data_IF_206174574060
#
_entry.id   IF_206174574060
#
_cell.length_a   1.000
_cell.length_b   1.000
_cell.length_c   1.000
_cell.angle_alpha   90.00
_cell.angle_beta   90.00
_cell.angle_gamma   90.00
#
_symmetry.space_group_name_H-M   'P 1'
#
loop_
_entity.id
_entity.type
_entity.pdbx_description
1 polymer ?
#
# COMPACT_ATOMS: atom_id res chain seq x y z
N UNK A 1 -13.61 10.42 15.37
CA UNK A 1 -13.22 9.98 14.78
C UNK A 1 -11.52 10.18 15.14
N UNK A 2 -10.27 9.05 15.49
CA UNK A 2 -9.38 9.34 16.38
C UNK A 2 -8.26 9.67 14.69
N UNK A 3 -7.22 10.58 15.46
CA UNK A 3 -6.16 10.54 13.77
C UNK A 3 -5.19 9.78 13.73
N UNK A 4 -4.43 9.32 15.26
CA UNK A 4 -3.27 8.43 14.85
C UNK A 4 -3.90 7.02 16.43
N UNK A 5 -3.88 5.58 15.91
CA UNK A 5 -3.97 4.58 16.79
C UNK A 5 -2.85 3.82 16.75
N UNK A 6 -2.59 3.60 17.87
CA UNK A 6 -1.51 2.12 18.08
C UNK A 6 -2.26 0.79 18.68
N UNK A 7 -2.32 -0.08 18.14
CA UNK A 7 -2.70 -1.04 19.53
C UNK A 7 -1.67 -1.56 19.47
N UNK A 8 -1.47 -2.02 21.02
CA UNK A 8 -0.80 -2.57 21.66
C UNK A 8 -0.42 -4.35 21.14
N UNK A 9 0.56 -5.06 21.18
CA UNK A 9 0.90 -5.78 21.15
C UNK A 9 1.15 -6.80 22.28
N UNK A 10 1.03 -7.61 22.87
CA UNK A 10 0.97 -8.51 23.86
C UNK A 10 2.68 -8.79 24.54
N UNK A 11 3.28 -8.72 23.50
CA UNK A 11 4.52 -9.00 23.67
C UNK A 11 5.37 -7.38 23.66
N UNK A 12 4.85 -6.32 23.75
CA UNK A 12 5.58 -5.55 24.32
C UNK A 12 4.66 -4.35 25.07
N UNK A 13 5.05 -4.16 26.18
CA UNK A 13 4.30 -3.38 27.07
C UNK A 13 4.42 -1.87 27.10
N UNK A 14 5.72 -1.45 26.79
CA UNK A 14 6.10 -0.05 26.60
C UNK A 14 6.60 0.43 25.56
N UNK A 15 5.96 1.11 24.78
CA UNK A 15 6.56 1.30 23.68
C UNK A 15 6.26 3.22 23.69
N UNK A 16 7.76 3.69 23.46
CA UNK A 16 7.64 5.00 23.64
C UNK A 16 6.87 6.20 22.66
N UNK A 17 5.41 6.43 22.25
CA UNK A 17 4.84 7.08 21.38
C UNK A 17 4.92 8.42 22.16
N UNK A 18 4.14 9.31 20.98
CA UNK A 18 3.59 10.78 21.14
C UNK A 18 2.58 10.68 21.77
N UNK A 19 2.22 11.79 22.63
CA UNK A 19 1.07 11.99 23.54
C UNK A 19 -0.25 12.50 21.69
N UNK A 20 -0.02 12.58 20.55
CA UNK A 20 -1.21 12.24 19.51
C UNK A 20 -1.33 11.30 19.22
N UNK A 21 -0.93 10.05 19.82
CA UNK A 21 -0.82 8.76 19.04
C UNK A 21 -1.89 8.30 20.46
N UNK A 22 -2.94 7.35 20.20
CA UNK A 22 -4.05 7.05 20.78
C UNK A 22 -2.89 5.32 21.08
N UNK A 23 -3.11 5.36 22.35
CA UNK A 23 -2.76 3.48 22.78
C UNK A 23 -4.20 2.74 22.85
N UNK A 24 -4.37 1.91 22.34
CA UNK A 24 -5.63 0.92 22.63
C UNK A 24 -5.05 -0.54 23.13
N UNK A 25 -5.88 -1.66 23.79
CA UNK A 25 -5.32 -2.96 23.92
C UNK A 25 -5.94 -3.70 22.99
N UNK A 26 -7.07 -3.35 22.60
CA UNK A 26 -8.31 -4.35 21.78
C UNK A 26 -7.87 -3.78 20.24
N UNK A 27 -8.01 -4.59 19.44
CA UNK A 27 -8.41 -4.72 18.02
C UNK A 27 -9.24 -4.60 17.57
N UNK A 28 -10.51 -5.19 18.11
CA UNK A 28 -11.67 -5.98 18.54
C UNK A 28 -13.00 -4.25 18.73
N UNK A 29 -12.18 -3.63 18.85
CA UNK A 29 -13.20 -2.24 19.13
C UNK A 29 -13.41 -1.31 17.92
N UNK A 30 -14.87 -0.97 17.99
CA UNK A 30 -15.09 -0.26 16.51
C UNK A 30 -14.35 0.95 16.69
N UNK A 31 -13.58 0.89 16.00
CA UNK A 31 -12.40 2.48 16.35
C UNK A 31 -12.65 3.18 14.89
N UNK A 32 -13.26 4.20 14.72
CA UNK A 32 -13.00 4.79 13.72
C UNK A 32 -11.64 5.94 13.68
N UNK A 33 -10.66 5.51 12.97
CA UNK A 33 -9.49 6.41 12.82
C UNK A 33 -8.65 6.58 11.50
N UNK A 34 -7.96 7.93 11.41
CA UNK A 34 -7.41 7.82 10.34
C UNK A 34 -6.04 6.76 9.86
N UNK A 35 -5.09 6.55 10.72
CA UNK A 35 -4.39 6.11 10.61
C UNK A 35 -4.08 4.39 11.47
N UNK A 36 -3.55 3.49 11.42
CA UNK A 36 -2.94 2.39 12.88
C UNK A 36 -2.27 1.64 12.44
N UNK A 37 -1.28 1.47 13.21
CA UNK A 37 -0.51 0.07 12.66
C UNK A 37 -0.88 -1.51 12.33
N UNK A 38 -2.02 -1.64 12.74
CA UNK A 38 -2.39 -3.02 11.97
C UNK A 38 -3.49 -2.71 11.49
N UNK A 39 -4.44 -3.62 10.39
CA UNK A 39 -5.55 -3.23 9.83
C UNK A 39 -7.01 -3.59 10.68
N UNK A 40 -7.09 -2.79 10.83
CA UNK A 40 -8.90 -2.37 11.41
C UNK A 40 -10.07 -1.93 10.84
N UNK A 41 -11.14 -2.00 10.99
CA UNK A 41 -12.11 -2.07 10.26
C UNK A 41 -12.65 -0.61 10.17
N UNK A 42 -12.55 0.14 10.93
CA UNK A 42 -12.77 1.27 10.74
C UNK A 42 -11.45 2.71 10.78
N UNK A 43 -10.27 1.90 10.32
CA UNK A 43 -8.94 2.71 9.98
C UNK A 43 -9.03 2.71 8.30
N UNK A 44 -8.90 4.35 8.40
CA UNK A 44 -8.18 4.80 6.80
C UNK A 44 -7.28 4.28 6.44
N UNK A 45 -6.26 4.21 6.76
CA UNK A 45 -4.92 3.74 6.29
C UNK A 45 -4.50 2.88 7.46
N UNK A 46 -3.56 2.02 6.99
CA UNK A 46 -2.31 1.36 8.03
C UNK A 46 -0.79 1.33 7.54
N UNK A 47 -0.42 1.38 9.08
CA UNK A 47 0.80 2.04 8.55
C UNK A 47 1.84 0.75 9.23
N UNK A 48 2.10 -0.61 8.13
CA UNK A 48 2.17 -1.63 8.91
C UNK A 48 4.03 -1.49 9.04
N UNK A 49 4.65 -0.87 8.24
CA UNK A 49 5.75 -0.42 8.86
C UNK A 49 6.17 0.38 10.62
N UNK A 50 5.43 1.04 11.34
CA UNK A 50 5.37 1.15 12.29
C UNK A 50 6.08 -0.32 13.12
N UNK A 51 5.25 -1.06 13.59
CA UNK A 51 5.86 -2.45 13.92
C UNK A 51 6.98 -2.62 13.18
N UNK A 52 7.62 -2.84 12.20
CA UNK A 52 8.16 -3.00 11.88
C UNK A 52 9.64 -2.08 11.92
N UNK A 53 9.51 -1.11 11.89
CA UNK A 53 10.63 0.18 12.92
C UNK A 53 10.83 -0.47 14.27
N UNK A 54 9.21 -0.82 15.08
CA UNK A 54 9.46 -1.35 16.65
C UNK A 54 10.37 -2.01 16.91
N UNK A 55 10.16 -3.08 16.02
CA UNK A 55 10.65 -3.99 16.18
C UNK A 55 12.85 -4.50 16.26
N UNK A 56 12.67 -3.71 14.70
CA UNK A 56 14.26 -3.32 14.08
C UNK A 56 15.12 -2.74 14.34
N UNK A 57 14.56 -1.46 15.26
CA UNK A 57 15.69 -0.04 15.79
C UNK A 57 15.94 -0.44 16.65
N UNK A 58 17.47 0.43 16.20
CA UNK A 58 18.34 0.59 17.66
C UNK A 58 18.31 1.91 18.18
N UNK A 59 17.51 2.64 18.01
CA UNK A 59 17.27 4.45 18.38
C UNK A 59 17.11 4.38 19.42
N UNK A 60 17.30 5.19 20.25
CA UNK A 60 16.77 5.37 22.09
C UNK A 60 15.84 5.72 21.79
N UNK A 61 15.08 5.72 23.06
CA UNK A 61 13.52 5.72 22.90
C UNK A 61 13.17 7.24 22.58
N UNK A 62 13.44 8.23 22.62
CA UNK A 62 13.04 9.53 22.43
C UNK A 62 12.67 9.53 20.54
N UNK A 63 14.17 8.80 20.10
CA UNK A 63 14.57 9.07 18.54
C UNK A 63 13.42 8.78 17.82
N UNK A 64 13.51 7.26 19.16
CA UNK A 64 12.08 6.20 18.27
C UNK A 64 11.05 6.86 18.39
N UNK A 65 10.25 7.68 19.63
CA UNK A 65 9.01 8.12 19.59
C UNK A 65 8.72 9.12 18.46
N UNK A 66 9.94 9.89 18.08
CA UNK A 66 9.39 11.13 17.01
C UNK A 66 9.73 10.64 15.63
N UNK A 67 10.87 9.55 15.51
CA UNK A 67 10.24 8.29 14.56
C UNK A 67 9.45 7.61 13.62
N UNK A 68 8.57 7.54 15.18
CA UNK A 68 6.71 7.09 14.84
C UNK A 68 6.22 7.69 14.97
N UNK A 69 6.49 8.97 15.62
CA UNK A 69 5.33 10.17 15.21
C UNK A 69 5.63 10.78 13.75
N UNK A 70 6.49 10.96 13.38
CA UNK A 70 6.49 11.48 11.70
C UNK A 70 6.86 10.10 10.63
N UNK A 71 6.21 8.84 11.29
CA UNK A 71 5.66 7.44 9.55
C UNK A 71 4.41 7.72 9.85
N UNK A 72 3.39 8.50 11.27
CA UNK A 72 1.97 8.45 11.39
C UNK A 72 1.53 9.66 10.68
N UNK A 73 2.19 11.03 10.92
CA UNK A 73 1.85 11.98 10.10
C UNK A 73 2.48 11.91 8.83
N UNK A 74 3.10 11.54 8.33
CA UNK A 74 3.32 11.04 7.20
C UNK A 74 1.90 10.33 6.06
N UNK A 75 1.15 9.07 6.97
CA UNK A 75 0.06 8.78 6.68
C UNK A 75 -1.20 9.49 6.46
N UNK A 76 -1.00 10.37 8.11
CA UNK A 76 -2.03 11.15 7.71
C UNK A 76 -2.08 12.24 6.59
N UNK A 77 -0.99 12.79 6.02
CA UNK A 77 -0.59 13.63 4.44
C UNK A 77 -0.92 12.88 3.66
N UNK A 78 -0.53 11.26 3.84
CA UNK A 78 -1.27 10.19 2.47
C UNK A 78 -2.87 10.37 2.41
N UNK A 79 -3.36 10.30 3.71
CA UNK A 79 -4.76 10.27 3.69
C UNK A 79 -5.30 11.53 3.14
N UNK A 80 -4.68 12.65 3.73
CA UNK A 80 -5.33 14.43 3.49
C UNK A 80 -5.39 14.49 1.83
N UNK A 81 -4.41 13.83 1.41
CA UNK A 81 -4.13 13.91 -0.09
C UNK A 81 -4.85 13.09 -1.38
N UNK A 82 -5.11 11.65 -0.55
CA UNK A 82 -5.86 10.67 -1.66
C UNK A 82 -6.84 11.39 -2.10
N UNK A 83 -6.29 11.31 -3.45
CA UNK A 83 -7.73 11.96 -4.57
C UNK A 83 -8.23 10.38 -5.71
N UNK A 84 -7.69 9.57 -5.05
CA UNK A 84 -8.24 8.21 -5.40
C UNK A 84 -9.52 7.73 -5.09
N UNK A 85 -10.76 8.31 -6.17
CA UNK A 85 -11.85 7.66 -5.71
C UNK A 85 -11.76 6.47 -5.73
N UNK A 86 -12.20 6.17 -3.73
CA UNK A 86 -12.41 4.36 -3.33
C UNK A 86 -13.37 3.99 -4.47
N UNK A 87 -13.15 2.63 -5.24
CA UNK A 87 -13.81 1.86 -5.47
C UNK A 87 -14.30 1.13 -4.49
N UNK A 88 -15.53 1.31 -4.05
CA UNK A 88 -16.06 0.22 -2.83
C UNK A 88 -15.89 -1.06 -3.43
N UNK A 89 -14.76 -1.78 -2.66
CA UNK A 89 -15.01 -3.02 -2.61
C UNK A 89 -16.11 -3.62 -1.62
N UNK A 90 -16.72 -4.91 -1.81
CA UNK A 90 -17.61 -5.20 -1.22
C UNK A 90 -17.50 -5.67 0.01
N UNK A 91 -16.31 -6.37 0.74
CA UNK A 91 -15.98 -5.58 1.97
C UNK A 91 -15.11 -4.87 2.37
N UNK A 92 -15.45 -4.23 3.37
CA UNK A 92 -14.58 -3.01 3.71
C UNK A 92 -13.06 -2.79 4.10
N UNK A 93 -12.62 -3.50 3.25
CA UNK A 93 -11.11 -3.89 3.53
C UNK A 93 -10.99 -2.36 2.59
N UNK A 94 -10.61 -1.18 3.09
CA UNK A 94 -9.27 0.04 2.77
C UNK A 94 -8.46 -0.92 2.41
N UNK A 95 -8.18 -1.43 1.26
CA UNK A 95 -6.60 -1.59 0.96
C UNK A 95 -6.35 -0.25 0.13
N UNK A 96 -4.68 0.06 0.72
CA UNK A 96 -3.52 0.93 0.40
C UNK A 96 -3.12 0.33 -0.93
N UNK A 97 -4.13 -0.33 -2.19
CA UNK A 97 -3.43 -0.45 -3.29
C UNK A 97 -3.53 0.61 -4.22
N UNK A 98 -2.64 0.11 -5.49
CA UNK A 98 -2.47 1.33 -6.48
C UNK A 98 -3.55 1.21 -7.24
N UNK A 99 -4.26 2.14 -7.61
CA UNK A 99 -5.25 2.31 -8.10
C UNK A 99 -5.05 2.02 -10.05
N UNK A 100 -6.16 2.00 -10.59
CA UNK A 100 -5.85 1.29 -11.93
C UNK A 100 -7.09 1.92 -12.81
N UNK A 101 -6.56 3.06 -13.86
CA UNK A 101 -7.59 3.00 -14.66
C UNK A 101 -7.18 3.13 -15.98
N UNK A 102 -8.44 1.96 -16.72
CA UNK A 102 -8.47 1.61 -17.67
C UNK A 102 -8.44 2.10 -18.43
N UNK A 103 -9.13 3.24 -18.94
CA UNK A 103 -9.51 4.34 -19.87
C UNK A 103 -8.16 4.82 -20.43
N UNK A 104 -6.68 5.12 -19.61
CA UNK A 104 -5.68 5.62 -20.44
C UNK A 104 -4.68 4.08 -20.45
N UNK A 105 -5.08 2.98 -20.02
CA UNK A 105 -4.33 1.74 -20.06
C UNK A 105 -3.42 1.58 -21.51
N UNK A 106 -2.54 1.32 -21.85
CA UNK A 106 -2.08 1.16 -23.08
C UNK A 106 -2.42 -0.26 -23.24
N UNK A 107 -2.81 -1.21 -22.34
CA UNK A 107 -3.32 -2.66 -22.69
C UNK A 107 -4.68 -3.14 -22.92
N UNK A 108 -5.62 -2.20 -22.20
CA UNK A 108 -7.28 -2.74 -22.19
C UNK A 108 -7.91 -2.19 -23.90
N UNK A 109 -8.10 -3.06 -23.93
CA UNK A 109 -9.57 -3.49 -25.33
C UNK A 109 -8.53 -3.31 -26.50
N UNK A 110 -7.02 -3.16 -26.64
CA UNK A 110 -6.14 -3.41 -27.34
C UNK A 110 -6.29 -4.37 -28.50
N UNK A 111 -6.06 -4.62 -29.51
CA UNK A 111 -6.53 -5.62 -30.70
C UNK A 111 -4.96 -6.05 -30.72
N UNK A 112 -3.85 -5.76 -30.77
CA UNK A 112 -2.66 -6.17 -30.48
C UNK A 112 -2.14 -5.76 -29.55
N UNK A 113 -1.26 -6.69 -28.86
CA UNK A 113 -0.50 -6.54 -27.38
C UNK A 113 0.61 -5.32 -28.03
N UNK A 114 0.79 -3.83 -27.40
CA UNK A 114 1.41 -2.98 -28.14
C UNK A 114 2.28 -2.55 -26.50
N UNK A 115 0.99 -2.80 -25.08
CA UNK A 115 2.28 -2.61 -23.49
C UNK A 115 1.66 -4.10 -22.67
N UNK A 116 2.58 -4.46 -22.08
CA UNK A 116 2.37 -5.35 -20.73
C UNK A 116 3.21 -5.61 -19.70
N UNK A 117 3.98 -4.58 -19.53
CA UNK A 117 5.16 -4.36 -18.58
C UNK A 117 4.71 -4.39 -17.33
N UNK A 118 3.99 -3.72 -16.80
CA UNK A 118 3.37 -3.86 -15.51
C UNK A 118 3.22 -6.00 -14.72
N UNK A 119 2.32 -6.33 -16.19
CA UNK A 119 2.38 -7.95 -16.00
C UNK A 119 4.03 -8.85 -15.60
N UNK A 120 4.81 -8.26 -16.26
CA UNK A 120 5.78 -9.15 -16.45
C UNK A 120 7.03 -8.22 -15.22
N UNK A 121 6.98 -7.11 -14.75
CA UNK A 121 7.92 -7.20 -13.32
C UNK A 121 7.09 -7.46 -12.52
N UNK A 122 6.02 -7.66 -12.06
CA UNK A 122 5.19 -7.69 -11.00
C UNK A 122 5.62 -9.18 -10.37
N UNK A 123 6.44 -9.34 -9.02
CA UNK A 123 7.10 -10.65 -8.45
C UNK A 123 6.28 -11.54 -8.06
N UNK A 124 4.92 -10.90 -7.93
CA UNK A 124 3.97 -11.92 -7.42
C UNK A 124 2.68 -11.96 -7.76
N UNK A 125 3.37 -12.12 -9.35
CA UNK A 125 1.78 -12.21 -10.49
C UNK A 125 0.69 -11.63 -9.90
N UNK A 126 0.35 -10.72 -9.05
CA UNK A 126 -0.64 -9.56 -8.32
C UNK A 126 -1.28 -9.08 -10.01
N UNK A 127 -0.59 -8.65 -10.70
CA UNK A 127 -1.07 -8.49 -12.08
C UNK A 127 -0.80 -9.37 -13.48
N UNK A 128 -1.95 -9.96 -13.93
CA UNK A 128 -1.51 -10.49 -14.54
C UNK A 128 -2.64 -10.40 -16.29
N UNK A 129 -2.08 -11.51 -17.86
CA UNK A 129 -2.73 -10.64 -18.63
C UNK A 129 -3.88 -11.18 -18.71
N UNK A 130 -5.12 -10.98 -19.43
CA UNK A 130 -5.93 -11.96 -20.19
C UNK A 130 -6.07 -11.11 -21.69
N UNK A 131 -6.20 -12.45 -22.29
CA UNK A 131 -6.12 -12.24 -23.68
C UNK A 131 -7.19 -12.95 -24.35
N UNK A 132 -7.67 -13.15 -25.63
CA UNK A 132 -8.55 -14.26 -26.48
C UNK A 132 -7.44 -15.19 -26.08
N UNK A 133 -6.07 -14.82 -26.71
CA UNK A 133 -5.53 -16.56 -26.65
C UNK A 133 -5.52 -17.48 -25.28
N UNK A 134 -4.92 -16.19 -24.28
CA UNK A 134 -5.25 -16.71 -22.77
C UNK A 134 -6.15 -17.33 -22.48
N UNK A 135 -7.48 -16.63 -22.68
CA UNK A 135 -8.80 -16.70 -22.29
C UNK A 135 -9.27 -18.69 -23.17
N UNK A 136 -8.93 -18.54 -24.41
CA UNK A 136 -9.56 -19.90 -24.78
C UNK A 136 -8.51 -20.72 -24.64
N UNK A 137 -7.40 -20.66 -23.88
CA UNK A 137 -6.59 -21.42 -23.45
C UNK A 137 -6.92 -22.35 -21.84
N UNK A 138 -7.33 -21.35 -21.15
CA UNK A 138 -8.28 -21.53 -20.25
C UNK A 138 -9.77 -21.66 -19.83
N UNK A 139 -10.58 -21.91 -21.41
CA UNK A 139 -11.87 -22.09 -21.65
C UNK A 139 -12.75 -21.08 -20.67
N UNK A 140 -11.98 -19.95 -21.14
CA UNK A 140 -12.67 -19.22 -20.75
C UNK A 140 -12.94 -17.52 -21.87
N UNK A 141 -14.14 -16.79 -21.60
CA UNK A 141 -14.60 -15.79 -22.66
C UNK A 141 -13.43 -14.45 -22.44
N UNK A 142 -13.30 -13.63 -23.47
CA UNK A 142 -12.67 -12.40 -23.59
C UNK A 142 -13.67 -11.49 -24.04
N UNK A 143 -14.32 -10.90 -23.91
CA UNK A 143 -15.49 -10.25 -24.32
C UNK A 143 -14.97 -9.06 -25.14
N UNK A 144 -14.13 -8.45 -24.29
CA UNK A 144 -13.96 -7.13 -25.01
C UNK A 144 -11.92 -7.22 -25.29
N UNK A 145 -11.59 -8.21 -25.84
CA UNK A 145 -9.93 -8.02 -26.19
C UNK A 145 -9.33 -8.63 -24.99
N UNK A 146 -8.79 -7.72 -24.66
CA UNK A 146 -7.46 -7.75 -23.73
C UNK A 146 -7.90 -6.81 -22.31
N UNK A 147 -7.21 -7.39 -20.92
CA UNK A 147 -7.95 -6.94 -20.09
C UNK A 147 -6.39 -7.44 -19.01
N UNK A 148 -5.90 -6.29 -18.16
CA UNK A 148 -5.54 -6.78 -16.83
C UNK A 148 -6.36 -7.28 -16.17
N UNK A 149 -6.16 -8.76 -15.00
CA UNK A 149 -6.53 -8.78 -13.97
C UNK A 149 -5.89 -8.52 -13.08
N UNK A 150 -6.28 -8.04 -11.97
CA UNK A 150 -5.72 -7.57 -10.56
C UNK A 150 -5.78 -8.67 -9.65
N UNK A 151 -4.80 -9.24 -9.13
CA UNK A 151 -5.41 -9.51 -7.30
C UNK A 151 -4.36 -8.93 -6.24
N UNK A 152 -5.25 -7.97 -6.07
CA UNK A 152 -4.49 -6.96 -5.25
C UNK A 152 -4.06 -7.79 -3.50
N UNK A 153 -4.92 -8.88 -3.10
CA UNK A 153 -4.32 -9.37 -2.05
C UNK A 153 -3.47 -10.33 -2.26
N UNK A 154 -2.76 -10.32 -2.91
CA UNK A 154 -1.26 -11.08 -3.81
C UNK A 154 -0.37 -10.01 -3.93
N UNK A 155 -0.63 -8.53 -4.06
CA UNK A 155 0.12 -7.06 -4.69
C UNK A 155 1.04 -7.21 -2.33
N UNK A 156 2.36 -6.86 -3.14
CA UNK A 156 3.03 -7.06 -1.91
C UNK A 156 3.58 -5.18 -2.00
N UNK A 157 3.26 -4.40 -2.54
CA UNK A 157 3.27 -3.24 -2.81
C UNK A 157 4.41 -2.42 -2.83
N UNK A 158 5.50 -3.88 -3.73
CA UNK A 158 6.68 -2.95 -4.50
C UNK A 158 6.91 -1.61 -5.34
N UNK A 159 5.57 -1.28 -6.28
CA UNK A 159 5.21 -0.12 -6.66
C UNK A 159 6.41 -0.35 -7.93
N UNK A 160 6.52 -1.38 -9.01
CA UNK A 160 7.49 -1.82 -9.52
C UNK A 160 6.39 -1.59 -11.08
N UNK A 161 5.15 -1.99 -11.30
CA UNK A 161 4.05 -1.80 -12.23
C UNK A 161 3.98 -0.40 -12.50
N UNK A 162 3.58 0.58 -11.20
CA UNK A 162 3.85 1.73 -11.22
C UNK A 162 4.56 2.60 -12.38
N UNK A 163 6.06 2.41 -11.63
CA UNK A 163 7.38 3.02 -12.22
C UNK A 163 7.68 2.57 -13.66
N UNK A 164 6.64 1.27 -14.22
CA UNK A 164 7.01 1.00 -15.66
C UNK A 164 6.03 1.31 -16.55
N UNK A 165 4.46 2.00 -15.59
CA UNK A 165 3.55 2.13 -16.55
C UNK A 165 3.81 3.92 -17.45
N UNK A 166 3.80 3.58 -19.03
CA UNK A 166 4.31 4.91 -19.48
C UNK A 166 2.83 5.70 -19.81
N UNK A 167 1.24 5.08 -19.33
CA UNK A 167 0.43 6.07 -19.02
C UNK A 167 -0.41 6.76 -18.20
N UNK A 168 0.84 6.10 -16.80
CA UNK A 168 0.02 6.65 -15.79
C UNK A 168 -1.11 6.19 -15.41
N UNK A 169 -1.50 4.94 -16.39
CA UNK A 169 -2.91 4.12 -15.79
C UNK A 169 -2.46 3.31 -14.16
N UNK A 170 -1.64 3.41 -13.79
CA UNK A 170 -1.49 2.56 -12.65
C UNK A 170 -0.97 3.95 -11.66
N UNK A 171 -1.39 4.16 -10.25
CA UNK A 171 -1.02 4.93 -9.36
C UNK A 171 -1.22 4.81 -8.32
N UNK A 172 0.09 5.13 -7.68
CA UNK A 172 -0.84 5.27 -5.68
C UNK A 172 -1.71 6.42 -5.79
N UNK A 173 -2.65 6.01 -4.95
CA UNK A 173 -3.39 7.32 -4.29
C UNK A 173 -3.09 7.81 -3.35
N UNK A 174 -2.45 7.33 -2.63
CA UNK A 174 -1.51 7.96 -1.58
C UNK A 174 -0.56 9.07 -1.56
N UNK A 175 -0.03 9.28 -2.83
CA UNK A 175 1.51 9.82 -3.28
C UNK A 175 1.52 10.80 -4.34
N UNK A 176 0.29 11.60 -4.27
CA UNK A 176 0.11 13.09 -5.19
C UNK A 176 1.37 13.96 -5.58
N UNK A 177 1.53 14.68 -5.92
CA UNK A 177 2.90 15.52 -6.32
C UNK A 177 2.72 15.99 -4.87
N UNK A 178 2.01 17.26 -4.42
CA UNK A 178 1.14 17.83 -3.29
C UNK A 178 1.62 16.94 -1.96
N UNK A 179 1.21 15.53 -2.07
CA UNK A 179 1.55 15.06 -0.88
C UNK A 179 3.10 14.80 -0.39
N UNK A 180 3.96 14.52 -1.98
CA UNK A 180 5.05 14.49 -1.71
C UNK A 180 6.29 15.14 -1.07
N UNK A 181 5.45 16.58 -1.41
CA UNK A 181 6.14 17.90 -1.35
C UNK A 181 6.07 17.99 0.50
N UNK A 182 4.59 17.55 0.78
CA UNK A 182 4.15 18.42 2.05
C UNK A 182 5.48 17.10 2.93
N UNK A 183 5.37 15.80 2.44
CA UNK A 183 5.61 14.42 3.57
C UNK A 183 7.44 14.84 3.36
N UNK A 184 7.79 15.75 1.62
CA UNK A 184 9.29 16.15 1.81
C UNK A 184 9.96 17.12 3.10
N UNK A 185 8.52 18.14 3.68
CA UNK A 185 8.60 19.19 4.61
C UNK A 185 9.00 18.01 5.57
N UNK A 186 8.34 16.94 6.13
CA UNK A 186 8.28 16.45 7.62
C UNK A 186 9.71 16.22 7.61
N UNK A 187 10.24 15.37 6.97
CA UNK A 187 11.46 14.15 6.76
C UNK A 187 12.54 15.69 6.65
N UNK A 188 12.56 16.84 6.63
CA UNK A 188 13.48 17.89 6.80
C UNK A 188 15.15 17.42 7.61
N UNK A 189 16.08 17.45 7.40
CA UNK A 189 16.90 16.91 7.96
C UNK A 189 17.58 15.05 8.68
N UNK A 190 16.23 14.89 8.09
CA UNK A 190 16.49 13.27 8.35
C UNK A 190 17.27 12.42 6.94
N UNK A 191 17.96 11.70 7.44
CA UNK A 191 19.34 10.67 6.48
C UNK A 191 18.18 9.52 6.17
N UNK A 192 17.37 9.41 5.26
CA UNK A 192 16.19 8.19 4.38
C UNK A 192 17.52 6.89 5.03
N UNK A 193 17.56 6.32 5.82
CA UNK A 193 18.41 4.88 5.64
C UNK A 193 17.26 3.64 4.50
N UNK A 194 17.68 3.38 3.70
CA UNK A 194 17.33 2.38 2.84
C UNK A 194 17.42 0.82 3.02
N UNK A 195 16.54 0.49 4.14
CA UNK A 195 16.93 -0.67 4.40
C UNK A 195 16.05 -1.89 3.92
N UNK A 196 16.88 -2.65 3.12
CA UNK A 196 16.54 -3.92 2.04
C UNK A 196 15.43 -4.98 3.31
N UNK A 197 14.31 -4.97 3.53
CA UNK A 197 13.74 -6.50 3.69
C UNK A 197 14.64 -8.03 2.79
N UNK A 198 15.04 -8.60 3.02
CA UNK A 198 15.32 -10.03 3.42
C UNK A 198 14.40 -10.75 3.20
N UNK A 199 12.91 -10.31 2.01
CA UNK A 199 11.81 -10.95 1.79
C UNK A 199 12.55 -12.30 1.36
N UNK A 200 12.66 -13.12 2.27
CA UNK A 200 12.40 -15.09 1.54
C UNK A 200 11.30 -15.27 0.92
N UNK A 201 11.19 -15.09 0.07
CA UNK A 201 10.78 -15.49 -1.53
C UNK A 201 10.45 -16.73 -0.76
N UNK A 202 9.39 -17.30 -0.11
CA UNK A 202 8.98 -18.60 0.17
C UNK A 202 8.51 -19.59 -1.25
N UNK A 203 9.88 -19.67 -2.09
CA UNK A 203 9.50 -20.51 -3.55
C UNK A 203 8.01 -21.76 -2.81
N UNK A 204 7.31 -21.70 -3.64
CA UNK A 204 6.34 -23.13 -3.34
C UNK A 204 6.62 -23.79 -4.55
N UNK A 205 7.17 -25.21 -4.07
CA UNK A 205 7.82 -25.65 -4.73
C UNK A 205 6.64 -26.18 -6.38
N UNK A 206 7.28 -26.27 -7.34
CA UNK A 206 5.85 -26.71 -8.23
C UNK A 206 5.33 -28.24 -8.13
#
# INVERSE_FOLDING_TARGET
MLEFVYIKQPDRLDVPLHDHIEVLEDADLDVECVVANVPLQGAKRVAREINFLLENSTQDPLDLASSLSLLYEAHGLQFDFDTTKHTPTPEGLLSEFFSYDKEICQYHKRRIECCAKCSEVCPTEAITKLDPQIAQNKGLECEDNRHLIINHQACIDCGKCISVCPSGSLSYGGFSLECVQEVAKLYRGYVTSLARSQSRVTQHPA
#
